data_IF_201113647604
#
_entry.id   IF_201113647604
#
_cell.length_a   1.000
_cell.length_b   1.000
_cell.length_c   1.000
_cell.angle_alpha   90.00
_cell.angle_beta   90.00
_cell.angle_gamma   90.00
#
_symmetry.space_group_name_H-M   'P 1'
#
loop_
_entity.id
_entity.type
_entity.pdbx_description
1 polymer ?
#
# COMPACT_ATOMS: atom_id res chain seq x y z
N UNK A 1 -27.62 9.74 -53.69
CA UNK A 1 -26.00 9.47 -53.39
C UNK A 1 -25.56 9.89 -51.72
N UNK A 2 -25.96 9.14 -50.66
CA UNK A 2 -25.42 9.60 -49.59
C UNK A 2 -24.35 8.78 -49.41
N UNK A 3 -23.06 9.27 -49.17
CA UNK A 3 -22.08 8.09 -47.86
C UNK A 3 -21.57 8.26 -46.90
N UNK A 4 -22.59 7.30 -46.41
CA UNK A 4 -22.31 7.25 -44.81
C UNK A 4 -21.07 6.47 -44.69
N UNK A 5 -19.79 7.41 -44.15
CA UNK A 5 -18.58 7.45 -43.48
C UNK A 5 -18.91 6.37 -41.87
N UNK A 6 -18.10 5.51 -41.86
CA UNK A 6 -18.40 4.74 -40.27
C UNK A 6 -16.95 5.08 -39.86
N UNK A 7 -17.05 6.18 -38.72
CA UNK A 7 -16.29 6.44 -37.89
C UNK A 7 -16.21 5.20 -36.79
N UNK A 8 -15.10 4.51 -36.93
CA UNK A 8 -14.30 3.22 -36.08
C UNK A 8 -13.83 4.13 -34.77
N UNK A 9 -14.37 4.30 -33.94
CA UNK A 9 -13.61 4.91 -32.37
C UNK A 9 -12.54 3.64 -32.21
N UNK A 10 -11.46 3.69 -32.30
CA UNK A 10 -10.39 2.89 -31.44
C UNK A 10 -10.12 3.17 -29.99
N UNK A 11 -11.20 3.20 -29.31
CA UNK A 11 -10.34 2.53 -27.71
C UNK A 11 -9.11 2.08 -27.59
N UNK A 12 -7.95 2.70 -27.35
CA UNK A 12 -6.89 2.66 -26.76
C UNK A 12 -6.92 2.14 -25.05
N UNK A 13 -6.99 1.22 -24.70
CA UNK A 13 -6.90 0.45 -23.28
C UNK A 13 -5.58 1.13 -22.65
N UNK A 14 -4.87 1.92 -21.81
CA UNK A 14 -3.74 2.19 -21.45
C UNK A 14 -3.06 1.53 -20.81
N UNK A 15 -2.34 0.71 -21.35
CA UNK A 15 -1.56 -0.16 -20.92
C UNK A 15 -0.94 0.07 -19.13
N UNK A 16 -1.29 -0.43 -18.52
CA UNK A 16 -0.37 -0.32 -17.23
C UNK A 16 0.70 -0.58 -17.36
N UNK A 17 1.28 0.71 -16.90
CA UNK A 17 2.65 1.11 -17.05
C UNK A 17 3.59 -0.45 -15.89
N UNK A 18 3.87 -1.55 -15.91
CA UNK A 18 4.85 -2.16 -14.95
C UNK A 18 5.62 -1.39 -14.12
N UNK A 19 5.65 -0.74 -13.09
CA UNK A 19 6.15 -0.21 -12.23
C UNK A 19 8.34 -0.82 -12.40
N UNK A 20 8.60 -0.77 -13.13
CA UNK A 20 10.27 -1.15 -13.42
C UNK A 20 11.05 -0.54 -12.56
N UNK A 21 11.27 -1.31 -11.25
CA UNK A 21 12.49 -0.69 -10.50
C UNK A 21 13.50 -0.94 -11.13
N UNK A 22 14.16 0.29 -12.13
CA UNK A 22 15.51 -0.08 -12.04
C UNK A 22 16.87 0.52 -11.09
N UNK A 23 17.26 -1.24 -11.06
CA UNK A 23 18.14 -0.70 -9.65
C UNK A 23 19.37 -0.10 -10.38
N UNK A 24 19.65 1.00 -9.53
CA UNK A 24 20.88 1.47 -9.53
C UNK A 24 20.45 3.21 -8.52
N UNK A 25 20.39 3.26 -7.44
CA UNK A 25 20.45 4.33 -6.35
C UNK A 25 20.32 3.51 -5.09
N UNK A 26 21.18 3.83 -4.03
CA UNK A 26 20.61 3.73 -2.68
C UNK A 26 19.49 4.21 -2.19
N UNK A 27 18.54 3.85 -2.83
CA UNK A 27 17.61 4.60 -2.11
C UNK A 27 16.86 4.18 -0.74
N UNK A 28 16.95 5.69 -0.11
CA UNK A 28 16.98 5.65 1.30
C UNK A 28 15.70 4.84 1.85
N UNK A 29 15.55 4.29 3.14
CA UNK A 29 14.59 4.09 3.69
C UNK A 29 13.05 4.88 3.04
N UNK A 30 13.14 5.95 3.30
CA UNK A 30 12.03 7.49 3.79
C UNK A 30 11.39 7.21 2.00
N UNK A 31 12.90 7.51 0.74
CA UNK A 31 12.09 7.38 -0.48
C UNK A 31 11.42 6.40 -1.04
N UNK A 32 11.21 4.61 -0.42
CA UNK A 32 10.76 3.81 -0.39
C UNK A 32 9.39 4.45 0.06
N UNK A 33 9.28 4.38 1.24
CA UNK A 33 7.96 5.02 1.73
C UNK A 33 7.21 6.06 0.91
N UNK A 34 7.80 7.03 0.66
CA UNK A 34 7.33 8.65 -0.13
C UNK A 34 6.84 8.04 -1.34
N UNK A 35 7.46 7.24 -2.08
CA UNK A 35 7.03 6.82 -3.74
C UNK A 35 5.94 5.88 -3.30
N UNK A 36 6.14 4.99 -2.73
CA UNK A 36 4.71 3.61 -2.37
C UNK A 36 3.59 4.89 -1.85
N UNK A 37 3.56 5.58 -1.05
CA UNK A 37 2.20 6.29 -0.32
C UNK A 37 1.77 7.29 -1.25
N UNK A 38 2.89 8.51 -1.83
CA UNK A 38 2.89 8.96 -3.56
C UNK A 38 1.58 8.40 -4.37
N UNK A 39 2.25 6.95 -4.70
CA UNK A 39 0.80 6.58 -5.65
C UNK A 39 -0.19 6.24 -5.47
N UNK A 40 -0.25 5.43 -4.03
CA UNK A 40 -1.38 5.24 -3.06
C UNK A 40 -2.44 5.89 -3.19
N UNK A 41 -1.73 7.16 -2.57
CA UNK A 41 -3.21 8.29 -2.18
C UNK A 41 -2.99 9.20 -3.18
N UNK A 42 -2.17 9.33 -4.00
CA UNK A 42 -2.12 10.05 -5.72
C UNK A 42 -1.89 11.53 -5.48
N UNK A 43 -0.45 11.81 -5.06
CA UNK A 43 0.23 12.97 -4.62
C UNK A 43 1.40 12.79 -5.10
N UNK A 44 1.76 14.20 -4.78
CA UNK A 44 3.49 14.23 -5.24
C UNK A 44 4.10 13.98 -4.56
N UNK A 45 5.68 13.44 -4.38
CA UNK A 45 6.69 12.97 -3.48
C UNK A 45 6.84 14.24 -2.64
N UNK A 46 7.29 15.28 -3.58
CA UNK A 46 8.02 16.69 -2.81
C UNK A 46 6.57 17.02 -1.85
N UNK A 47 5.33 16.95 -1.84
CA UNK A 47 4.52 17.24 -1.10
C UNK A 47 4.14 16.64 0.53
N UNK A 48 4.52 15.12 -0.02
CA UNK A 48 4.61 13.88 1.29
C UNK A 48 5.93 14.06 1.94
N UNK A 49 7.23 14.83 1.49
CA UNK A 49 8.33 14.71 2.36
C UNK A 49 7.82 16.24 3.17
N UNK A 50 7.48 17.14 2.72
CA UNK A 50 6.85 18.34 3.37
C UNK A 50 6.13 18.07 4.10
N UNK A 51 5.34 17.43 4.24
CA UNK A 51 3.85 17.12 5.08
C UNK A 51 4.76 16.03 6.23
N UNK A 52 5.65 15.42 5.96
CA UNK A 52 6.06 14.11 6.92
C UNK A 52 6.92 14.74 7.98
N UNK A 53 7.72 16.13 7.51
CA UNK A 53 8.39 16.71 8.47
C UNK A 53 7.66 17.64 9.36
N UNK A 54 6.46 17.88 8.77
CA UNK A 54 5.36 18.59 9.77
C UNK A 54 4.70 17.36 10.46
N UNK A 55 4.09 16.94 9.94
CA UNK A 55 3.17 15.52 11.06
C UNK A 55 4.61 14.63 11.74
N UNK A 56 6.14 14.92 11.68
CA UNK A 56 6.93 14.08 12.74
C UNK A 56 7.22 12.51 12.45
N UNK A 57 6.52 12.32 11.85
CA UNK A 57 6.47 10.57 11.96
C UNK A 57 5.85 10.33 10.34
N UNK A 58 6.49 8.77 9.45
CA UNK A 58 5.61 8.33 8.66
C UNK A 58 4.26 7.84 8.95
N UNK A 59 3.93 7.36 10.43
CA UNK A 59 2.55 6.44 10.90
C UNK A 59 1.40 7.93 10.66
N UNK A 60 2.06 8.98 11.40
CA UNK A 60 1.07 10.22 11.05
C UNK A 60 0.88 10.88 10.14
N UNK A 61 1.97 10.72 9.36
CA UNK A 61 2.04 10.56 7.93
C UNK A 61 0.63 10.34 6.85
N UNK A 62 0.92 8.89 6.99
CA UNK A 62 0.21 8.05 6.73
C UNK A 62 -1.75 7.90 7.16
N UNK A 63 -1.93 8.02 8.26
CA UNK A 63 -2.93 8.49 9.15
C UNK A 63 -3.54 9.97 8.07
N UNK A 64 -2.83 11.05 8.07
CA UNK A 64 -3.53 12.61 7.71
C UNK A 64 -4.16 12.08 6.14
N UNK A 65 -3.44 11.40 5.05
CA UNK A 65 -3.18 10.92 4.03
C UNK A 65 -4.46 10.37 4.27
N UNK A 66 -4.57 9.39 4.14
CA UNK A 66 -5.90 8.49 4.53
C UNK A 66 -7.38 9.40 5.10
N UNK A 67 -6.85 10.32 5.70
CA UNK A 67 -8.48 11.40 6.20
C UNK A 67 -8.42 12.20 5.14
N UNK A 68 -7.36 12.82 4.93
CA UNK A 68 -7.19 13.44 3.30
C UNK A 68 -8.03 12.68 2.05
N UNK A 69 -8.01 12.01 1.71
CA UNK A 69 -8.35 10.41 0.69
C UNK A 69 -9.68 10.22 0.93
N UNK A 70 -10.73 9.96 2.51
CA UNK A 70 -11.46 9.58 2.31
C UNK A 70 -12.49 11.23 2.47
N UNK A 71 -12.09 12.00 3.07
CA UNK A 71 -13.05 13.49 3.50
C UNK A 71 -12.74 14.46 2.87
N UNK A 72 -11.58 14.28 2.07
CA UNK A 72 -11.13 15.70 0.90
C UNK A 72 -10.64 16.51 1.53
N UNK A 73 -10.47 16.45 3.04
CA UNK A 73 -9.96 17.67 3.79
C UNK A 73 -8.50 17.72 3.20
N UNK A 74 -7.96 19.09 3.61
CA UNK A 74 -6.38 19.16 3.06
C UNK A 74 -5.41 18.88 4.36
N UNK A 75 -4.42 18.36 3.78
CA UNK A 75 -3.38 18.08 4.92
C UNK A 75 -2.90 19.34 5.68
N UNK A 76 -3.18 20.45 5.46
CA UNK A 76 -2.50 21.68 6.20
C UNK A 76 -3.34 21.63 7.04
N UNK A 77 -5.07 21.38 6.89
CA UNK A 77 -5.81 21.56 8.19
C UNK A 77 -5.70 20.27 8.88
N UNK A 78 -5.28 19.39 9.06
CA UNK A 78 -5.29 18.24 9.34
C UNK A 78 -4.06 18.36 10.47
N UNK A 79 -2.85 18.62 9.74
CA UNK A 79 -1.80 18.80 10.36
C UNK A 79 -2.25 20.18 11.51
N UNK A 80 -2.80 21.69 11.12
CA UNK A 80 -3.01 22.51 12.00
C UNK A 80 -3.88 21.89 12.98
N UNK A 81 -4.72 20.89 13.05
CA UNK A 81 -5.32 20.51 13.72
C UNK A 81 -4.44 19.49 14.97
N UNK A 82 -3.61 18.60 14.56
CA UNK A 82 -2.61 17.94 15.04
C UNK A 82 -1.54 18.84 16.25
N UNK A 83 -1.15 20.01 15.17
CA UNK A 83 -0.30 21.41 16.02
C UNK A 83 -1.46 21.72 17.60
N UNK A 84 -2.54 21.96 17.41
CA UNK A 84 -3.42 22.27 18.60
C UNK A 84 -3.63 21.00 19.69
N UNK A 85 -3.04 19.39 19.28
CA UNK A 85 -3.04 18.73 20.01
C UNK A 85 -4.41 17.46 20.02
N UNK A 86 -4.87 17.86 18.59
CA UNK A 86 -6.38 17.04 18.76
C UNK A 86 -6.02 15.58 17.90
N UNK A 87 -6.25 14.60 19.26
CA UNK A 87 -6.27 13.15 18.64
C UNK A 87 -6.62 12.65 16.59
N UNK A 88 -6.35 11.90 16.41
CA UNK A 88 -6.77 11.26 15.34
C UNK A 88 -7.79 11.13 15.25
N UNK A 89 -8.43 10.33 16.51
CA UNK A 89 -10.02 9.81 16.04
C UNK A 89 -11.13 11.48 16.22
N UNK A 90 -10.63 12.31 17.30
CA UNK A 90 -11.31 13.20 17.12
C UNK A 90 -11.13 14.50 16.13
N UNK A 91 -10.07 14.21 14.94
CA UNK A 91 -9.71 14.70 13.67
C UNK A 91 -11.12 14.35 13.18
N UNK A 92 -10.86 12.80 13.45
CA UNK A 92 -11.97 12.21 11.89
C UNK A 92 -13.08 12.53 12.16
N UNK A 93 -13.61 12.35 13.69
CA UNK A 93 -15.23 13.04 13.78
C UNK A 93 -15.35 14.50 13.52
N UNK A 94 -14.12 15.11 13.90
CA UNK A 94 -14.56 17.00 13.04
C UNK A 94 -14.54 16.69 11.20
N UNK A 95 -13.97 16.49 11.01
CA UNK A 95 -13.99 16.37 9.62
C UNK A 95 -15.40 15.71 9.01
N UNK A 96 -16.15 14.75 9.51
CA UNK A 96 -16.95 13.93 9.65
C UNK A 96 -16.81 13.07 8.50
N UNK A 97 -15.79 12.21 9.07
CA UNK A 97 -15.08 10.83 8.26
C UNK A 97 -16.24 9.73 8.69
N UNK A 98 -16.00 8.82 7.68
CA UNK A 98 -16.98 7.45 7.51
C UNK A 98 -15.99 6.62 8.50
N UNK A 99 -16.29 6.45 9.52
CA UNK A 99 -15.41 5.05 10.75
C UNK A 99 -14.70 4.34 9.73
N UNK A 100 -15.63 3.57 8.78
CA UNK A 100 -14.78 2.77 8.07
C UNK A 100 -13.57 3.08 7.25
N UNK A 101 -13.33 4.23 7.48
CA UNK A 101 -12.09 4.93 7.30
C UNK A 101 -10.90 4.33 7.51
N UNK A 102 -10.91 4.09 9.13
CA UNK A 102 -10.11 2.98 9.64
C UNK A 102 -9.80 1.52 9.34
N UNK A 103 -10.27 0.50 9.01
CA UNK A 103 -10.96 -0.54 8.78
C UNK A 103 -10.25 -1.57 7.51
N UNK A 104 -9.88 -2.19 7.80
CA UNK A 104 -9.92 -3.19 6.21
C UNK A 104 -10.74 -4.54 6.52
N UNK A 105 -11.22 -5.20 5.90
CA UNK A 105 -12.11 -6.76 5.82
C UNK A 105 -11.11 -7.59 6.85
N UNK A 106 -11.31 -8.08 7.87
CA UNK A 106 -11.03 -9.36 8.26
C UNK A 106 -11.61 -9.88 9.10
N UNK A 107 -11.46 -11.44 8.93
CA UNK A 107 -12.20 -12.77 8.07
C UNK A 107 -12.50 -12.99 9.86
N UNK A 108 -12.01 -12.66 10.69
CA UNK A 108 -12.03 -13.45 11.90
C UNK A 108 -11.29 -11.89 13.29
N UNK A 109 -11.42 -12.54 14.47
CA UNK A 109 -11.35 -11.14 15.44
C UNK A 109 -9.70 -11.38 15.58
N UNK A 110 -9.64 -9.99 15.02
CA UNK A 110 -7.32 -9.86 15.27
C UNK A 110 -7.07 -9.75 16.25
N UNK A 111 -7.72 -9.53 17.53
CA UNK A 111 -7.27 -9.95 18.95
C UNK A 111 -6.64 -8.22 19.40
N UNK A 112 -6.34 -8.02 20.27
CA UNK A 112 -5.29 -6.86 20.48
C UNK A 112 -4.13 -6.55 19.49
N UNK A 113 -3.60 -5.02 19.36
CA UNK A 113 -4.29 -4.06 19.49
C UNK A 113 -5.90 -3.79 19.22
N UNK A 114 -6.09 -4.30 17.98
CA UNK A 114 -7.43 -4.41 16.69
C UNK A 114 -8.72 -4.71 17.38
N UNK A 115 -8.63 -5.79 18.19
CA UNK A 115 -9.80 -6.44 17.88
C UNK A 115 -11.15 -5.64 18.81
N UNK A 116 -10.14 -4.64 19.95
CA UNK A 116 -11.34 -3.58 20.60
C UNK A 116 -12.10 -3.03 19.50
N UNK A 117 -11.81 -1.86 19.11
CA UNK A 117 -11.81 -0.99 18.17
C UNK A 117 -13.27 -1.95 17.19
N UNK A 118 -11.99 -3.20 16.34
CA UNK A 118 -12.96 -3.70 15.31
C UNK A 118 -14.39 -4.34 15.82
N UNK A 119 -14.18 -4.73 16.85
CA UNK A 119 -15.82 -5.36 17.58
C UNK A 119 -16.38 -4.14 18.01
N UNK A 120 -16.55 -2.89 18.94
CA UNK A 120 -17.24 -1.81 18.35
C UNK A 120 -17.58 -1.27 17.05
N UNK A 121 -16.68 -1.37 15.94
CA UNK A 121 -17.29 -1.20 14.39
C UNK A 121 -18.08 -1.98 13.98
N UNK A 122 -17.78 -3.41 14.27
CA UNK A 122 -18.72 -4.31 14.05
C UNK A 122 -19.90 -4.33 14.62
N UNK A 123 -20.38 -3.85 15.80
CA UNK A 123 -21.28 -3.93 16.38
C UNK A 123 -21.88 -2.56 15.93
N UNK A 124 -21.46 -1.48 15.79
CA UNK A 124 -22.06 -0.13 15.81
C UNK A 124 -22.13 0.52 14.42
N UNK A 125 -21.47 -0.64 13.84
CA UNK A 125 -21.35 0.10 12.33
C UNK A 125 -20.74 2.18 12.33
N UNK A 126 -21.71 2.30 11.60
CA UNK A 126 -21.11 4.13 11.67
C UNK A 126 -21.01 4.72 13.06
N UNK A 127 -21.99 4.17 13.91
CA UNK A 127 -22.05 5.45 15.19
C UNK A 127 -21.11 5.09 15.81
N UNK A 128 -19.70 6.94 16.12
CA UNK A 128 -18.97 6.78 17.19
C UNK A 128 -19.73 7.29 18.52
N UNK A 129 -20.55 7.06 18.77
CA UNK A 129 -21.39 7.05 19.79
C UNK A 129 -20.84 6.37 21.07
N UNK A 130 -20.15 7.07 22.03
CA UNK A 130 -19.86 5.82 23.34
C UNK A 130 -18.36 4.99 23.12
N UNK A 131 -17.64 5.17 22.05
CA UNK A 131 -15.80 4.74 21.93
C UNK A 131 -15.17 5.98 21.34
N UNK A 132 -14.05 5.69 21.05
CA UNK A 132 -12.87 5.88 20.78
C UNK A 132 -11.80 4.91 20.50
N UNK A 133 -10.91 5.48 19.48
CA UNK A 133 -9.67 5.05 19.51
C UNK A 133 -8.65 5.65 19.70
N UNK A 134 -7.25 5.15 20.61
CA UNK A 134 -6.44 5.80 20.57
C UNK A 134 -6.08 6.25 19.46
N UNK A 135 -4.11 7.86 19.14
CA UNK A 135 -3.60 7.43 18.59
C UNK A 135 -2.99 6.59 17.76
N UNK A 136 -2.79 5.61 18.94
CA UNK A 136 -2.32 4.55 18.04
C UNK A 136 -3.07 3.13 17.85
N UNK A 137 -3.81 3.25 17.95
CA UNK A 137 -5.03 1.91 17.38
C UNK A 137 -5.10 3.16 15.98
N UNK A 138 -5.47 4.20 15.62
CA UNK A 138 -5.66 4.43 14.35
C UNK A 138 -4.54 4.71 13.57
N UNK A 139 -2.86 4.92 14.01
CA UNK A 139 -2.60 4.61 13.30
C UNK A 139 -1.54 3.15 12.53
N UNK A 140 -1.96 1.88 13.87
CA UNK A 140 -1.89 0.54 13.57
C UNK A 140 -2.94 0.24 12.38
N UNK A 141 -4.37 0.86 12.28
CA UNK A 141 -5.21 0.25 11.27
C UNK A 141 -4.83 0.91 9.68
N UNK A 142 -4.34 1.91 10.22
CA UNK A 142 -4.79 2.67 8.74
C UNK A 142 -3.12 2.52 8.24
N UNK A 143 -1.93 1.66 8.85
CA UNK A 143 -0.88 0.77 8.84
C UNK A 143 -1.14 -0.13 7.90
N UNK A 144 -2.13 -0.92 8.51
CA UNK A 144 -2.29 -2.23 8.29
C UNK A 144 -2.70 -2.27 6.68
N UNK A 145 -3.92 -1.08 6.98
CA UNK A 145 -4.65 -0.44 5.15
C UNK A 145 -3.46 -0.29 4.42
N UNK A 146 -2.59 0.57 4.46
CA UNK A 146 -1.88 0.93 3.89
C UNK A 146 -1.10 -0.22 2.91
N UNK A 147 -0.63 -1.15 4.09
CA UNK A 147 0.65 -1.96 3.30
C UNK A 147 -0.25 -3.49 2.78
N UNK A 148 -1.77 -3.33 3.19
CA UNK A 148 -2.67 -4.33 1.80
C UNK A 148 -3.17 -4.02 0.89
N UNK A 149 -3.14 -2.59 0.71
CA UNK A 149 -4.49 -1.82 -0.20
C UNK A 149 -2.63 -1.19 -1.28
N UNK A 150 -1.78 -1.04 -0.92
CA UNK A 150 -0.75 -0.30 -1.67
C UNK A 150 0.31 -2.13 -2.61
N UNK A 151 0.28 -2.53 -1.09
CA UNK A 151 1.42 -3.54 -1.78
C UNK A 151 1.22 -4.89 -1.41
N UNK A 152 -0.25 -5.56 -1.71
CA UNK A 152 -0.91 -6.96 -1.54
C UNK A 152 0.03 -7.68 -0.17
N UNK A 153 0.20 -6.64 0.90
CA UNK A 153 0.44 -7.72 1.85
C UNK A 153 -0.85 -8.15 2.71
N UNK A 154 -0.64 -9.40 3.00
CA UNK A 154 -1.73 -10.34 3.96
C UNK A 154 -2.26 -9.16 5.26
N UNK A 155 -3.35 -9.25 5.52
CA UNK A 155 -3.97 -8.80 6.44
C UNK A 155 -3.25 -8.91 7.60
N UNK A 156 -3.41 -10.17 8.03
CA UNK A 156 -3.20 -10.76 9.29
C UNK A 156 -1.22 -10.33 9.51
N UNK A 157 -0.97 -10.65 8.38
CA UNK A 157 0.86 -9.97 8.13
C UNK A 157 1.30 -9.47 8.50
N UNK A 158 0.43 -8.11 8.12
CA UNK A 158 0.27 -6.53 8.40
C UNK A 158 0.13 -6.46 9.95
N UNK A 159 -1.06 -6.72 10.63
CA UNK A 159 -1.48 -6.66 11.54
C UNK A 159 0.05 -7.17 12.65
N UNK A 160 0.77 -8.56 12.37
CA UNK A 160 1.80 -8.95 13.35
C UNK A 160 2.82 -8.05 13.15
N UNK A 161 3.42 -7.65 11.49
CA UNK A 161 4.35 -7.16 11.32
C UNK A 161 4.17 -5.25 12.72
N UNK A 162 2.91 -4.81 12.62
CA UNK A 162 2.69 -3.81 13.86
C UNK A 162 3.04 -4.21 14.73
N UNK A 163 2.41 -4.99 15.29
CA UNK A 163 2.86 -5.40 16.95
C UNK A 163 3.94 -5.65 17.34
N UNK A 164 4.84 -6.30 16.39
CA UNK A 164 6.67 -6.21 16.49
C UNK A 164 7.14 -4.82 15.97
N UNK A 165 5.93 -3.79 16.22
CA UNK A 165 7.01 -2.36 16.34
C UNK A 165 7.33 -1.81 15.07
N UNK A 166 6.79 -2.63 14.27
CA UNK A 166 7.22 -2.27 12.64
C UNK A 166 6.99 -0.82 12.50
N UNK A 167 7.12 0.37 12.23
CA UNK A 167 6.39 1.46 11.68
C UNK A 167 6.60 1.60 10.31
N UNK A 168 5.41 1.98 9.39
CA UNK A 168 4.76 1.29 8.07
C UNK A 168 5.55 1.65 6.89
N UNK A 169 6.68 2.88 7.14
CA UNK A 169 7.69 2.98 6.37
C UNK A 169 8.78 1.83 6.42
N UNK A 170 9.59 1.74 7.32
CA UNK A 170 10.14 0.37 7.68
C UNK A 170 9.18 -0.90 7.12
N UNK A 171 8.28 -1.32 7.33
CA UNK A 171 7.42 -2.13 6.86
C UNK A 171 7.53 -2.16 5.65
N UNK A 172 7.04 -0.79 4.59
CA UNK A 172 7.31 -0.34 3.52
C UNK A 172 8.26 -1.00 2.59
N UNK A 173 9.55 -0.27 3.46
CA UNK A 173 10.87 -0.80 2.84
C UNK A 173 10.99 -2.53 2.68
N UNK A 174 10.40 -3.11 3.54
CA UNK A 174 10.83 -4.50 4.02
C UNK A 174 10.14 -4.88 2.83
N UNK A 175 9.10 -5.08 2.83
CA UNK A 175 7.73 -5.64 2.19
C UNK A 175 8.04 -5.40 0.72
N UNK A 176 8.97 -4.18 0.13
CA UNK A 176 9.36 -3.63 -1.08
C UNK A 176 10.66 -4.39 -1.55
N UNK A 177 11.56 -4.40 -0.91
CA UNK A 177 12.53 -5.52 -0.75
C UNK A 177 12.28 -7.27 -1.09
N UNK A 178 11.52 -7.58 -0.68
CA UNK A 178 11.02 -9.28 -0.55
C UNK A 178 9.73 -9.40 -1.82
N UNK A 179 9.30 -8.37 -2.25
CA UNK A 179 8.35 -8.23 -3.64
C UNK A 179 9.68 -8.52 -4.80
N UNK A 180 10.61 -7.60 -4.39
CA UNK A 180 11.85 -7.45 -5.82
C UNK A 180 12.70 -8.92 -5.97
N UNK A 181 12.59 -9.16 -4.61
CA UNK A 181 13.48 -10.59 -4.58
C UNK A 181 12.85 -11.84 -5.16
N UNK A 182 11.41 -11.83 -4.50
CA UNK A 182 10.40 -12.75 -5.22
C UNK A 182 10.24 -12.76 -6.95
N UNK A 183 10.47 -11.19 -7.72
CA UNK A 183 10.26 -11.19 -9.14
C UNK A 183 11.99 -11.89 -9.27
N UNK A 184 12.79 -11.54 -9.02
CA UNK A 184 13.71 -11.88 -9.44
C UNK A 184 14.47 -13.63 -9.58
N UNK A 185 13.71 -14.21 -8.51
CA UNK A 185 14.04 -15.53 -8.81
C UNK A 185 13.00 -16.42 -10.15
N UNK A 186 12.41 -15.82 -9.74
CA UNK A 186 11.19 -16.45 -11.29
C UNK A 186 12.19 -16.51 -12.51
N UNK A 187 12.86 -15.31 -12.60
CA UNK A 187 13.31 -14.85 -13.88
C UNK A 187 14.62 -15.64 -14.24
N UNK A 188 15.02 -16.14 -13.25
CA UNK A 188 16.32 -16.44 -13.25
C UNK A 188 16.04 -18.47 -13.60
N UNK A 189 15.17 -18.58 -13.22
CA UNK A 189 14.62 -20.31 -13.36
C UNK A 189 14.85 -20.78 -14.78
N UNK A 190 14.23 -19.57 -15.84
CA UNK A 190 14.08 -20.20 -17.18
C UNK A 190 14.93 -20.44 -18.26
N UNK A 191 16.61 -20.10 -17.90
CA UNK A 191 17.47 -20.65 -18.81
C UNK A 191 18.53 -21.32 -18.62
N UNK A 192 17.79 -22.76 -17.99
CA UNK A 192 18.80 -24.07 -18.47
C UNK A 192 17.71 -25.30 -18.86
N UNK A 193 17.96 -25.50 -19.79
CA UNK A 193 17.85 -26.40 -20.39
C UNK A 193 17.25 -26.34 -22.00
N UNK A 194 18.09 -26.46 -22.70
CA UNK A 194 18.40 -27.12 -24.27
C UNK A 194 19.39 -27.16 -24.91
N UNK A 195 21.21 -27.99 -24.42
CA UNK A 195 21.70 -28.35 -25.01
C UNK A 195 21.75 -29.89 -25.84
N UNK A 196 20.93 -30.08 -26.62
CA UNK A 196 20.78 -31.34 -27.93
C UNK A 196 22.12 -31.47 -27.66
N UNK A 197 22.29 -32.94 -27.34
CA UNK A 197 23.81 -33.88 -28.48
C UNK A 197 23.29 -34.37 -29.25
N UNK A 198 23.37 -33.90 -30.61
CA UNK A 198 23.92 -34.73 -31.68
C UNK A 198 24.99 -35.89 -31.55
N UNK A 199 24.54 -37.05 -31.33
CA UNK A 199 25.41 -38.06 -31.23
C UNK A 199 24.95 -38.66 -33.00
N UNK A 200 26.16 -38.75 -33.36
CA UNK A 200 25.97 -39.24 -34.84
C UNK A 200 26.29 -40.57 -34.78
N UNK A 201 25.88 -41.32 -34.86
CA UNK A 201 26.19 -43.38 -35.46
C UNK A 201 26.73 -43.33 -36.41
N UNK A 202 28.03 -43.53 -36.76
CA UNK A 202 28.47 -43.95 -38.13
C UNK A 202 28.67 -45.41 -38.23
N UNK A 203 28.08 -46.31 -39.45
CA UNK A 203 27.80 -47.44 -39.71
C UNK A 203 29.29 -47.87 -40.47
N UNK A 204 29.61 -49.17 -40.11
CA UNK A 204 30.59 -49.74 -40.92
C UNK A 204 30.21 -51.02 -40.97
N UNK A 205 29.86 -51.57 -42.24
CA UNK A 205 29.46 -53.23 -42.27
C UNK A 205 30.64 -53.86 -43.44
N UNK A 206 31.40 -54.62 -43.31
CA UNK A 206 31.56 -55.64 -44.07
C UNK A 206 32.08 -57.14 -43.43
N UNK A 207 31.72 -57.73 -44.52
CA UNK A 207 31.92 -58.95 -45.24
C UNK A 207 31.74 -59.94 -43.94
#
# INVERSE_FOLDING_TARGET
MARLALLVLLLTVPAQAGFELSASATVGSNDVFVHAAASYFDREPSQLERYGKRFGSADDLTVALQLSKSSGGSLADLAAMRERGMGWWDISVRIGADPAVWFVPVTRDPGPPYGKAWGHWKKHGKSTAGWRMSDDECRDWVAVRFLHESLGVDVNAAMEARRNGGSVDALTVRESNRASASGNAKSGSGAQGKSANHGKSGKKGGS
#
